data_IF_221454192150
#
_entry.id   IF_221454192150
#
_cell.length_a   1.000
_cell.length_b   1.000
_cell.length_c   1.000
_cell.angle_alpha   90.00
_cell.angle_beta   90.00
_cell.angle_gamma   90.00
#
_symmetry.space_group_name_H-M   'P 1'
#
loop_
_entity.id
_entity.type
_entity.pdbx_description
1 polymer ?
#
# COMPACT_ATOMS: atom_id res chain seq x y z
N UNK A 1 -17.82 6.89 -22.22
CA UNK A 1 -16.68 7.94 -22.52
C UNK A 1 -15.43 7.15 -22.29
N UNK A 2 -14.96 6.75 -23.60
CA UNK A 2 -13.62 5.91 -23.12
C UNK A 2 -12.64 6.85 -23.49
N UNK A 3 -11.87 7.59 -21.94
CA UNK A 3 -11.28 8.28 -22.39
C UNK A 3 -9.49 8.07 -22.38
N UNK A 4 -9.09 8.40 -23.77
CA UNK A 4 -7.50 8.08 -23.73
C UNK A 4 -6.64 8.39 -22.73
N UNK A 5 -5.85 7.58 -22.15
CA UNK A 5 -5.16 8.43 -21.53
C UNK A 5 -3.74 9.45 -21.98
N UNK A 6 -3.94 10.55 -21.19
CA UNK A 6 -3.88 11.13 -21.61
C UNK A 6 -1.92 11.69 -21.16
N UNK A 7 -0.83 12.27 -21.73
CA UNK A 7 0.55 12.55 -21.07
C UNK A 7 0.67 12.68 -19.94
N UNK A 8 -0.50 13.54 -19.62
CA UNK A 8 -0.93 13.68 -17.89
C UNK A 8 -0.76 12.03 -17.14
N UNK A 9 -1.77 11.55 -17.68
CA UNK A 9 -1.89 10.46 -16.61
C UNK A 9 -0.72 9.24 -16.65
N UNK A 10 0.07 9.43 -17.82
CA UNK A 10 1.13 8.42 -18.02
C UNK A 10 2.54 8.93 -16.53
N UNK A 11 2.43 10.48 -16.69
CA UNK A 11 3.13 11.25 -15.89
C UNK A 11 2.88 10.77 -14.30
N UNK A 12 1.73 11.24 -14.01
CA UNK A 12 0.68 10.55 -12.73
C UNK A 12 1.24 9.17 -12.27
N UNK A 13 0.88 8.20 -13.26
CA UNK A 13 1.58 6.71 -12.76
C UNK A 13 3.11 6.76 -12.64
N UNK A 14 3.92 7.31 -13.30
CA UNK A 14 5.39 7.08 -13.19
C UNK A 14 5.44 8.00 -11.69
N UNK A 15 4.75 8.50 -11.82
CA UNK A 15 5.09 9.94 -10.33
C UNK A 15 4.87 8.84 -9.00
N UNK A 16 3.10 8.43 -9.51
CA UNK A 16 2.84 7.41 -8.20
C UNK A 16 3.55 6.24 -7.50
N UNK A 17 4.27 5.53 -9.16
CA UNK A 17 5.12 4.33 -8.65
C UNK A 17 6.63 4.72 -8.11
N UNK A 18 6.63 5.88 -8.22
CA UNK A 18 8.04 6.22 -7.60
C UNK A 18 7.62 6.88 -6.31
N UNK A 19 6.88 7.81 -6.01
CA UNK A 19 6.53 8.01 -4.40
C UNK A 19 6.11 6.52 -3.71
N UNK A 20 5.04 5.81 -3.78
CA UNK A 20 4.67 4.75 -3.44
C UNK A 20 6.04 3.29 -3.49
N UNK A 21 6.70 3.70 -4.27
CA UNK A 21 8.35 2.44 -4.08
C UNK A 21 8.92 3.52 -3.19
N UNK A 22 8.78 4.35 -3.13
CA UNK A 22 9.87 5.48 -2.39
C UNK A 22 9.73 5.52 -0.81
N UNK A 23 8.36 4.97 -0.75
CA UNK A 23 7.79 5.20 0.57
C UNK A 23 8.64 4.28 1.42
N UNK A 24 9.19 2.49 1.28
CA UNK A 24 9.69 1.92 1.85
C UNK A 24 10.91 2.32 2.54
N UNK A 25 11.62 2.85 1.54
CA UNK A 25 12.78 3.59 2.07
C UNK A 25 12.78 4.99 2.83
N UNK A 26 11.75 5.60 2.88
CA UNK A 26 11.62 7.06 3.48
C UNK A 26 11.08 6.42 5.02
N UNK A 27 10.13 5.30 4.97
CA UNK A 27 9.90 4.62 6.69
C UNK A 27 11.01 3.93 7.09
N UNK A 28 11.99 3.09 6.20
CA UNK A 28 13.27 3.09 6.70
C UNK A 28 13.75 4.19 7.68
N UNK A 29 13.97 5.02 7.04
CA UNK A 29 14.68 6.56 7.41
C UNK A 29 14.16 7.31 8.76
N UNK A 30 12.96 6.90 8.80
CA UNK A 30 11.77 7.40 9.66
C UNK A 30 11.99 6.90 11.16
N UNK A 31 12.67 5.47 10.62
CA UNK A 31 12.41 4.27 11.83
C UNK A 31 13.98 4.36 12.46
N UNK A 32 15.16 4.96 12.29
CA UNK A 32 16.21 5.72 12.62
C UNK A 32 16.25 6.04 13.69
N UNK A 33 14.96 7.17 13.73
CA UNK A 33 14.77 7.84 15.07
C UNK A 33 13.33 7.74 15.85
N UNK A 34 12.41 6.94 15.17
CA UNK A 34 11.31 6.59 15.67
C UNK A 34 10.66 5.53 15.73
N UNK A 35 10.01 5.17 16.77
CA UNK A 35 9.57 3.24 16.99
C UNK A 35 8.29 3.13 15.80
N UNK A 36 7.71 2.38 15.87
CA UNK A 36 7.24 1.82 14.19
C UNK A 36 5.61 2.26 14.53
N UNK A 37 5.34 2.31 16.05
CA UNK A 37 3.97 2.90 16.22
C UNK A 37 3.51 4.32 15.87
N UNK A 38 5.05 5.01 16.18
CA UNK A 38 4.82 6.25 16.13
C UNK A 38 5.37 6.87 14.70
N UNK A 39 6.10 6.37 13.69
CA UNK A 39 5.69 6.13 12.10
C UNK A 39 4.41 6.29 11.80
N UNK A 40 3.86 4.77 12.01
CA UNK A 40 2.28 4.61 11.32
C UNK A 40 1.41 6.09 11.88
N UNK A 41 1.47 6.08 12.93
CA UNK A 41 0.86 7.18 13.81
C UNK A 41 1.02 8.67 13.57
N UNK A 42 2.06 8.89 12.90
CA UNK A 42 2.37 10.39 13.12
C UNK A 42 2.16 10.56 11.57
N UNK A 43 1.94 9.53 10.39
CA UNK A 43 2.01 9.53 8.81
C UNK A 43 0.49 9.86 8.62
N UNK A 44 0.00 9.19 9.24
CA UNK A 44 -1.50 9.15 9.41
C UNK A 44 -2.24 9.82 9.87
N UNK A 45 -1.55 10.24 10.68
CA UNK A 45 -2.56 12.05 11.74
C UNK A 45 -2.20 12.75 10.42
N UNK A 46 -1.09 13.09 9.91
CA UNK A 46 -0.52 14.31 9.16
C UNK A 46 -1.52 14.42 8.13
N UNK A 47 -1.70 12.99 7.70
CA UNK A 47 -2.79 12.76 5.87
C UNK A 47 -3.66 13.02 6.38
N UNK A 48 -4.27 12.80 7.45
CA UNK A 48 -5.74 12.71 7.77
C UNK A 48 -5.83 14.28 8.17
N UNK A 49 -5.44 15.12 8.68
CA UNK A 49 -5.19 16.18 9.02
C UNK A 49 -5.50 17.23 7.32
N UNK A 50 -4.01 16.93 6.77
CA UNK A 50 -4.32 17.82 5.78
C UNK A 50 -5.54 17.29 4.42
N UNK A 51 -5.70 15.50 4.64
CA UNK A 51 -7.34 15.62 3.08
C UNK A 51 -8.66 15.89 4.21
N UNK A 52 -8.39 16.31 5.36
CA UNK A 52 -9.97 16.77 6.04
C UNK A 52 -9.77 18.39 5.72
N UNK A 53 -8.50 19.20 5.89
CA UNK A 53 -8.89 20.46 5.10
C UNK A 53 -9.19 20.18 3.90
N UNK A 54 -8.77 19.33 2.90
CA UNK A 54 -9.17 19.80 1.41
C UNK A 54 -10.14 19.46 1.44
N UNK A 55 -11.39 18.20 2.34
CA UNK A 55 -12.81 17.93 1.72
C UNK A 55 -13.26 19.02 2.69
N UNK A 56 -12.99 20.25 3.50
CA UNK A 56 -13.74 21.55 4.13
C UNK A 56 -13.78 22.21 2.65
N UNK A 57 -12.15 22.62 2.37
CA UNK A 57 -11.98 23.79 1.47
C UNK A 57 -12.93 23.29 0.39
N UNK A 58 -12.93 22.20 0.03
CA UNK A 58 -13.40 21.66 -1.48
C UNK A 58 -14.82 21.25 -1.06
N UNK A 59 -15.81 22.00 -0.28
CA UNK A 59 -17.00 21.38 0.17
C UNK A 59 -17.38 20.04 0.03
N UNK A 60 -16.68 19.20 0.27
CA UNK A 60 -17.08 17.81 0.06
C UNK A 60 -18.25 17.23 0.77
N UNK A 61 -18.69 16.28 0.65
CA UNK A 61 -19.97 15.73 1.00
C UNK A 61 -19.68 15.09 1.77
N UNK A 62 -20.24 14.95 3.25
CA UNK A 62 -19.59 13.74 4.20
C UNK A 62 -20.81 12.80 3.94
N UNK A 63 -20.40 11.32 4.61
CA UNK A 63 -21.03 10.14 4.35
C UNK A 63 -22.44 10.32 5.39
N UNK A 64 -23.61 9.81 5.24
CA UNK A 64 -24.50 9.61 5.89
C UNK A 64 -24.96 7.76 5.83
N UNK A 65 -25.38 7.67 7.32
CA UNK A 65 -25.98 6.69 7.66
C UNK A 65 -24.84 5.39 7.95
N UNK A 66 -25.41 4.88 8.87
CA UNK A 66 -24.76 3.78 9.81
C UNK A 66 -24.21 2.71 9.09
N UNK A 67 -24.62 2.19 8.07
CA UNK A 67 -23.90 1.68 7.07
C UNK A 67 -23.00 1.83 6.64
N UNK A 68 -22.87 3.17 5.84
CA UNK A 68 -21.35 3.67 5.82
C UNK A 68 -20.40 3.75 6.64
N UNK A 69 -20.77 4.37 7.24
CA UNK A 69 -20.05 4.14 8.74
C UNK A 69 -19.49 2.96 9.13
N UNK A 70 -20.11 1.57 9.38
CA UNK A 70 -19.82 0.27 9.37
C UNK A 70 -18.62 0.18 8.50
N UNK A 71 -18.63 0.36 7.20
CA UNK A 71 -17.60 -0.12 6.05
C UNK A 71 -16.38 0.86 5.84
N UNK A 72 -16.63 2.56 6.90
CA UNK A 72 -15.63 3.14 6.85
C UNK A 72 -14.56 2.95 7.97
N UNK A 73 -15.23 2.51 9.16
CA UNK A 73 -14.32 1.62 10.27
C UNK A 73 -13.98 0.95 9.88
N UNK A 74 -14.23 -0.22 9.26
CA UNK A 74 -13.56 -1.82 9.17
C UNK A 74 -12.40 -1.26 8.26
N UNK A 75 -13.16 -0.38 6.91
CA UNK A 75 -11.79 0.02 6.12
C UNK A 75 -10.38 0.63 6.41
N UNK A 76 -11.06 1.53 7.47
CA UNK A 76 -9.96 2.53 7.73
C UNK A 76 -8.73 1.64 9.19
N UNK A 77 -9.72 0.78 9.48
CA UNK A 77 -8.89 -0.23 9.93
C UNK A 77 -7.63 -0.94 9.34
N UNK A 78 -8.35 -1.56 8.18
CA UNK A 78 -7.82 -2.66 7.15
C UNK A 78 -7.32 -1.54 6.32
N UNK A 79 -6.79 -0.36 5.99
CA UNK A 79 -6.20 0.29 4.62
C UNK A 79 -5.28 1.49 5.71
N UNK A 80 -5.06 1.40 7.17
CA UNK A 80 -4.65 2.35 7.51
C UNK A 80 -3.89 1.99 8.74
N UNK A 81 -4.47 1.79 9.49
CA UNK A 81 -3.71 1.53 10.93
C UNK A 81 -3.10 0.10 10.72
N UNK A 82 -3.50 -0.75 10.72
CA UNK A 82 -2.80 -2.21 10.62
C UNK A 82 -2.17 -2.58 9.76
N UNK A 83 -1.90 -2.18 8.18
CA UNK A 83 -0.86 -2.27 7.56
C UNK A 83 -0.24 -1.49 7.36
N UNK A 84 0.06 -0.17 8.29
CA UNK A 84 0.71 0.70 8.64
C UNK A 84 1.86 0.59 9.90
N UNK A 85 1.09 0.27 10.76
CA UNK A 85 1.79 -0.61 12.05
C UNK A 85 2.90 -1.81 11.71
N UNK A 86 1.98 -2.79 10.88
CA UNK A 86 2.60 -4.23 10.42
C UNK A 86 3.75 -3.64 9.70
N UNK A 87 3.98 -2.82 8.42
CA UNK A 87 4.80 -2.73 7.55
C UNK A 87 5.89 -2.12 8.50
N UNK A 88 5.28 -0.72 9.33
CA UNK A 88 6.51 0.06 9.97
C UNK A 88 7.35 -0.71 11.45
N UNK A 89 6.52 -2.13 11.60
CA UNK A 89 7.28 -3.15 12.45
C UNK A 89 8.14 -3.79 11.87
N UNK A 90 7.40 -4.60 11.00
CA UNK A 90 8.15 -5.52 10.04
C UNK A 90 9.56 -4.78 9.38
N UNK A 91 9.46 -3.43 8.89
CA UNK A 91 10.81 -2.81 8.48
C UNK A 91 12.15 -2.49 9.62
N UNK A 92 11.53 -2.82 10.79
CA UNK A 92 12.50 -3.10 11.68
C UNK A 92 13.82 -3.89 11.32
N UNK A 93 13.02 -4.96 10.74
CA UNK A 93 14.02 -6.09 10.69
C UNK A 93 14.23 -6.63 9.45
N UNK A 94 13.62 -6.18 8.61
CA UNK A 94 13.45 -7.01 6.92
C UNK A 94 14.24 -5.69 5.90
N UNK A 95 14.94 -5.68 5.25
CA UNK A 95 15.02 -4.73 3.71
C UNK A 95 13.52 -3.74 3.62
N UNK A 96 13.89 -2.64 2.91
CA UNK A 96 12.71 -1.93 2.08
C UNK A 96 12.42 -2.67 1.15
N UNK A 97 13.09 -3.18 0.71
CA UNK A 97 13.00 -3.79 -0.50
C UNK A 97 12.17 -4.99 -0.49
N UNK A 98 12.02 -5.42 0.35
CA UNK A 98 11.37 -6.63 0.66
C UNK A 98 9.71 -6.52 1.02
N UNK A 99 9.78 -5.63 1.98
CA UNK A 99 8.49 -4.88 2.07
C UNK A 99 7.53 -4.06 1.00
N UNK A 100 8.40 -3.83 -0.27
CA UNK A 100 8.15 -2.93 -1.59
C UNK A 100 7.49 -4.00 -2.04
N UNK A 101 8.27 -5.57 -2.27
CA UNK A 101 8.13 -6.56 -3.35
C UNK A 101 6.89 -7.06 -2.54
N UNK A 102 6.44 -6.81 -1.20
CA UNK A 102 5.30 -7.91 -0.29
C UNK A 102 4.64 -7.04 -0.86
N UNK A 103 4.04 -5.63 -1.17
CA UNK A 103 3.16 -5.53 -1.86
C UNK A 103 2.51 -5.58 -3.29
N UNK A 104 3.84 -6.14 -4.25
CA UNK A 104 3.29 -6.92 -5.27
C UNK A 104 2.47 -8.04 -5.43
N UNK A 105 2.78 -8.81 -4.20
CA UNK A 105 1.42 -9.96 -3.78
C UNK A 105 -0.21 -9.12 -3.66
N UNK A 106 -0.44 -8.11 -3.43
CA UNK A 106 -1.47 -7.19 -3.17
C UNK A 106 -3.03 -7.69 -4.50
N UNK A 107 -2.41 -7.69 -5.31
CA UNK A 107 -3.57 -7.36 -6.55
C UNK A 107 -4.17 -9.24 -6.45
N UNK A 108 -2.47 -10.07 -6.41
CA UNK A 108 -2.63 -11.76 -6.43
C UNK A 108 -3.60 -12.14 -5.51
N UNK A 109 -3.83 -11.25 -4.16
CA UNK A 109 -4.65 -11.82 -3.23
C UNK A 109 -6.05 -11.26 -3.16
N UNK A 110 -6.45 -10.03 -4.22
CA UNK A 110 -7.61 -9.41 -4.18
C UNK A 110 -8.11 -10.17 -5.36
N UNK A 111 -7.54 -10.85 -6.15
CA UNK A 111 -8.65 -11.71 -7.45
C UNK A 111 -8.78 -12.73 -6.66
N UNK A 112 -8.99 -13.87 -5.77
CA UNK A 112 -9.48 -14.82 -5.31
C UNK A 112 -10.67 -14.43 -4.35
N UNK A 113 -10.39 -13.53 -3.53
CA UNK A 113 -11.05 -12.28 -2.69
C UNK A 113 -12.49 -11.79 -3.30
N UNK A 114 -12.23 -11.58 -4.83
CA UNK A 114 -13.25 -10.80 -5.32
C UNK A 114 -13.83 -11.91 -6.34
N UNK A 115 -13.55 -12.99 -6.30
CA UNK A 115 -14.01 -14.26 -6.76
C UNK A 115 -15.27 -14.58 -6.17
N UNK A 116 -14.31 -14.42 -4.89
CA UNK A 116 -15.35 -15.40 -3.54
C UNK A 116 -16.50 -13.99 -2.59
N UNK A 117 -16.55 -13.32 -2.82
CA UNK A 117 -16.98 -12.17 -2.45
C UNK A 117 -17.82 -10.97 -3.22
N UNK A 118 -17.01 -11.15 -4.45
CA UNK A 118 -18.15 -10.34 -5.73
C UNK A 118 -18.30 -11.12 -6.67
N UNK A 119 -18.96 -10.78 -8.08
CA UNK A 119 -19.25 -10.92 -9.49
C UNK A 119 -18.54 -11.15 -9.89
N UNK A 120 -16.86 -11.28 -9.59
CA UNK A 120 -15.82 -12.01 -10.20
C UNK A 120 -15.40 -12.94 -10.84
N UNK A 121 -15.27 -13.31 -11.84
CA UNK A 121 -15.28 -14.87 -11.83
C UNK A 121 -13.77 -15.17 -11.97
N UNK A 122 -13.13 -16.11 -11.64
CA UNK A 122 -11.73 -16.59 -11.68
C UNK A 122 -11.66 -17.64 -13.45
N UNK A 123 -10.54 -16.83 -14.18
CA UNK A 123 -10.50 -17.79 -15.75
C UNK A 123 -9.03 -18.59 -15.23
N UNK A 124 -8.94 -19.11 -15.83
CA UNK A 124 -7.99 -20.21 -16.23
C UNK A 124 -6.52 -19.03 -16.17
N UNK A 125 -6.48 -18.14 -16.86
CA UNK A 125 -5.03 -17.31 -16.74
C UNK A 125 -4.67 -16.57 -15.31
N UNK A 126 -6.53 -15.86 -14.83
CA UNK A 126 -6.30 -15.46 -13.84
C UNK A 126 -5.69 -16.10 -12.53
N UNK A 127 -6.38 -17.62 -12.75
CA UNK A 127 -6.17 -18.66 -12.09
C UNK A 127 -4.22 -18.80 -11.90
N UNK A 128 -3.90 -19.34 -13.07
CA UNK A 128 -2.27 -19.40 -13.16
C UNK A 128 -1.56 -18.25 -12.48
N UNK A 129 -1.77 -17.00 -12.89
CA UNK A 129 -1.37 -15.72 -12.63
C UNK A 129 -1.24 -15.74 -11.03
N UNK A 130 -2.24 -15.92 -10.23
CA UNK A 130 -2.37 -16.07 -8.94
C UNK A 130 -1.59 -16.84 -8.39
N UNK A 131 -1.36 -18.06 -8.93
CA UNK A 131 -0.56 -19.68 -8.70
C UNK A 131 1.17 -19.05 -8.52
N UNK A 132 1.45 -18.81 -9.64
CA UNK A 132 2.93 -18.22 -10.12
C UNK A 132 3.11 -16.95 -8.97
N UNK A 133 2.12 -16.10 -8.81
CA UNK A 133 2.90 -14.60 -7.91
C UNK A 133 2.85 -15.37 -6.49
N UNK A 134 2.17 -16.54 -5.76
CA UNK A 134 2.23 -17.00 -4.67
C UNK A 134 3.32 -17.83 -4.39
N UNK A 135 3.83 -18.65 -5.62
CA UNK A 135 5.27 -19.37 -5.65
C UNK A 135 6.30 -17.89 -5.67
N UNK A 136 5.79 -17.24 -6.29
CA UNK A 136 7.05 -15.79 -6.04
C UNK A 136 6.87 -15.24 -4.39
N UNK A 137 5.82 -14.95 -3.93
CA UNK A 137 5.95 -15.03 -2.63
C UNK A 137 6.58 -15.59 -1.55
N UNK A 138 6.58 -17.07 -1.96
CA UNK A 138 7.28 -18.12 -0.86
C UNK A 138 8.46 -17.41 -1.61
N UNK A 139 9.30 -17.95 -2.69
CA UNK A 139 10.81 -17.55 -2.83
C UNK A 139 11.07 -15.94 -2.12
N UNK A 140 10.39 -15.00 -1.86
CA UNK A 140 10.48 -13.89 -1.22
C UNK A 140 11.16 -14.13 0.03
N UNK A 141 10.08 -14.39 0.73
CA UNK A 141 10.31 -15.80 2.03
C UNK A 141 11.30 -16.23 2.39
N UNK A 142 11.64 -16.74 1.77
CA UNK A 142 12.79 -18.04 1.33
C UNK A 142 12.95 -19.28 2.67
N UNK A 143 13.86 -20.14 2.81
CA UNK A 143 13.60 -21.99 3.12
C UNK A 143 13.26 -21.58 4.67
N UNK A 144 13.40 -20.18 5.06
CA UNK A 144 13.09 -20.30 6.62
C UNK A 144 11.78 -19.52 6.96
N UNK A 145 10.97 -19.68 6.18
CA UNK A 145 9.72 -19.32 6.44
C UNK A 145 8.44 -19.74 7.79
N UNK A 146 9.32 -21.15 7.45
CA UNK A 146 8.40 -21.35 9.24
C UNK A 146 9.48 -21.83 10.38
N UNK A 147 10.46 -21.00 10.44
CA UNK A 147 11.59 -20.55 11.80
C UNK A 147 10.87 -19.71 12.26
N UNK A 148 10.30 -20.08 13.74
CA UNK A 148 10.03 -19.45 14.44
C UNK A 148 10.76 -19.22 15.78
N UNK A 149 11.83 -19.16 15.51
CA UNK A 149 12.61 -19.12 16.68
C UNK A 149 13.01 -17.88 17.24
N UNK A 150 13.38 -17.41 18.14
CA UNK A 150 14.11 -16.05 19.08
C UNK A 150 15.01 -15.40 17.64
N UNK A 151 14.88 -14.22 16.72
CA UNK A 151 15.76 -13.56 16.29
C UNK A 151 15.83 -14.28 14.69
N UNK A 152 14.81 -14.83 14.20
CA UNK A 152 14.56 -14.97 12.83
C UNK A 152 13.37 -13.97 11.99
N UNK A 153 13.61 -14.15 11.04
CA UNK A 153 13.00 -13.24 9.82
C UNK A 153 11.88 -13.42 9.55
N UNK A 154 11.13 -14.65 10.02
CA UNK A 154 9.88 -15.11 9.57
C UNK A 154 8.73 -14.32 10.03
N UNK A 155 8.52 -14.00 11.49
CA UNK A 155 7.36 -12.81 12.06
C UNK A 155 7.28 -11.46 11.01
N UNK A 156 8.42 -11.27 11.03
CA UNK A 156 8.71 -9.77 10.17
C UNK A 156 8.58 -9.34 9.13
N UNK A 157 8.66 -10.85 8.24
CA UNK A 157 8.32 -10.81 7.04
C UNK A 157 6.32 -11.28 6.74
N UNK A 158 6.36 -12.00 7.77
CA UNK A 158 4.77 -12.21 7.85
C UNK A 158 3.99 -11.01 7.69
N UNK A 159 4.27 -10.28 8.72
CA UNK A 159 3.61 -8.73 9.20
C UNK A 159 3.63 -7.87 7.83
N UNK A 160 4.71 -8.21 6.88
CA UNK A 160 4.71 -7.68 5.73
C UNK A 160 3.63 -7.60 5.10
N UNK A 161 2.91 -9.59 4.32
CA UNK A 161 2.48 -9.94 4.03
C UNK A 161 0.92 -9.82 4.06
N UNK A 162 0.95 -9.77 5.93
CA UNK A 162 -0.28 -9.46 6.51
C UNK A 162 0.00 -8.39 6.09
N UNK A 163 0.15 -7.11 6.11
CA UNK A 163 -0.18 -6.12 5.47
C UNK A 163 -1.04 -6.20 3.84
N UNK A 164 0.08 -6.80 3.35
CA UNK A 164 -0.98 -6.62 1.92
C UNK A 164 -2.11 -7.56 1.71
N UNK A 165 -2.61 -8.59 2.63
CA UNK A 165 -3.80 -9.03 2.67
C UNK A 165 -4.68 -8.30 3.51
N UNK A 166 -4.38 -7.28 4.19
CA UNK A 166 -4.97 -6.23 4.95
C UNK A 166 -5.80 -5.27 3.91
N UNK A 167 -4.53 -5.05 3.05
CA UNK A 167 -5.23 -3.62 1.72
C UNK A 167 -6.09 -4.71 0.70
N UNK A 168 -5.72 -6.11 0.79
CA UNK A 168 -6.45 -7.07 -0.10
C UNK A 168 -8.33 -7.15 0.30
N UNK A 169 -8.41 -7.28 1.54
CA UNK A 169 -9.82 -6.89 1.90
C UNK A 169 -10.19 -5.79 2.16
N UNK A 170 -9.86 -4.64 2.20
CA UNK A 170 -10.42 -3.75 2.26
C UNK A 170 -10.60 -3.14 0.68
N UNK A 171 -9.44 -3.29 -0.12
CA UNK A 171 -10.15 -3.00 -1.43
C UNK A 171 -11.25 -3.83 -1.95
N UNK A 172 -11.44 -5.15 -1.82
CA UNK A 172 -12.58 -5.60 -1.73
C UNK A 172 -14.26 -5.45 -0.67
N UNK A 173 -14.11 -4.68 0.08
CA UNK A 173 -14.40 -4.30 1.11
C UNK A 173 -15.06 -2.17 0.45
N UNK A 174 -14.30 -2.63 -0.08
CA UNK A 174 -14.16 -0.82 -0.21
C UNK A 174 -15.02 -0.25 -1.99
N UNK A 175 -14.80 -1.51 -2.59
CA UNK A 175 -15.82 -1.96 -3.83
C UNK A 175 -17.69 -2.21 -3.18
N UNK A 176 -17.69 -2.62 -2.39
CA UNK A 176 -18.73 -2.91 -1.37
C UNK A 176 -19.89 -2.00 -0.72
N UNK A 177 -18.79 -1.05 0.02
CA UNK A 177 -18.82 0.24 0.67
C UNK A 177 -19.99 0.93 -0.82
N UNK A 178 -21.01 1.74 0.46
CA UNK A 178 -21.95 2.31 -0.44
C UNK A 178 -21.02 3.64 -0.77
N UNK A 179 -22.00 4.57 -2.31
CA UNK A 179 -20.82 5.29 -2.78
C UNK A 179 -20.57 6.47 -1.96
N UNK A 180 -19.16 6.92 -1.85
CA UNK A 180 -18.75 7.96 -0.86
C UNK A 180 -17.61 8.63 -1.93
N UNK A 181 -17.60 10.30 -1.47
CA UNK A 181 -16.51 11.04 -2.19
C UNK A 181 -15.10 10.14 -1.86
N UNK A 182 -14.33 10.53 -2.79
CA UNK A 182 -13.34 9.68 -2.73
C UNK A 182 -12.23 10.19 -2.09
N UNK A 183 -12.25 11.59 -1.83
CA UNK A 183 -11.49 12.64 -1.09
C UNK A 183 -11.64 12.45 0.27
N UNK A 184 -13.60 12.02 0.59
CA UNK A 184 -14.11 11.85 1.90
C UNK A 184 -13.61 10.85 2.62
N UNK A 185 -13.47 9.56 1.62
CA UNK A 185 -13.28 8.23 1.87
C UNK A 185 -11.63 8.08 2.57
N UNK A 186 -11.12 8.79 1.62
CA UNK A 186 -9.57 8.60 2.05
C UNK A 186 -9.18 9.28 3.88
N UNK A 187 -10.03 10.35 3.31
CA UNK A 187 -9.74 11.63 4.91
C UNK A 187 -10.30 10.84 5.81
N UNK A 188 -11.36 10.08 6.38
CA UNK A 188 -12.22 9.23 7.04
C UNK A 188 -11.90 7.64 7.42
N UNK A 189 -10.63 7.26 6.61
CA UNK A 189 -9.97 6.34 6.54
C UNK A 189 -9.00 6.78 7.79
N UNK A 190 -7.77 7.53 7.48
CA UNK A 190 -7.24 7.79 7.82
C UNK A 190 -7.25 8.38 9.07
N UNK A 191 -8.52 9.17 9.19
CA UNK A 191 -8.61 9.96 10.50
C UNK A 191 -9.11 8.56 11.21
N UNK A 192 -9.70 7.45 10.96
CA UNK A 192 -10.00 6.10 11.59
C UNK A 192 -8.89 5.56 12.63
N UNK A 193 -7.60 5.60 11.31
CA UNK A 193 -6.29 4.68 11.32
C UNK A 193 -5.59 5.73 12.53
N UNK A 194 -6.24 7.10 12.61
CA UNK A 194 -5.18 7.59 13.74
C UNK A 194 -5.85 7.43 14.78
N UNK A 195 -7.33 7.93 14.71
CA UNK A 195 -7.79 7.05 16.24
C UNK A 195 -7.30 5.73 16.97
N UNK A 196 -6.98 5.07 15.90
CA UNK A 196 -6.82 3.85 16.31
C UNK A 196 -5.56 3.47 16.49
N UNK A 197 -4.18 4.12 15.60
CA UNK A 197 -2.80 4.62 16.34
C UNK A 197 -2.31 5.17 17.27
N UNK A 198 -3.14 6.24 17.49
CA UNK A 198 -2.89 7.28 18.67
C UNK A 198 -2.44 6.65 20.43
N UNK A 199 -4.37 5.89 20.37
CA UNK A 199 -4.23 5.25 22.04
C UNK A 199 -2.70 4.23 21.71
N UNK A 200 -2.39 3.00 20.86
CA UNK A 200 -1.55 2.44 20.50
C UNK A 200 -0.21 2.86 20.87
N UNK A 201 0.34 4.06 20.35
CA UNK A 201 1.55 4.14 19.92
C UNK A 201 1.93 5.11 21.52
N UNK A 202 0.99 5.66 22.29
CA UNK A 202 0.65 6.66 23.47
C UNK A 202 1.33 5.18 24.36
N UNK A 203 0.58 4.09 24.21
CA UNK A 203 0.83 2.68 25.11
C UNK A 203 2.12 2.30 25.28
N UNK A 204 2.59 1.84 24.22
CA UNK A 204 3.97 1.06 23.53
C UNK A 204 5.01 1.91 23.59
N UNK A 205 4.77 3.03 22.81
CA UNK A 205 6.35 4.04 23.06
C UNK A 205 6.07 5.37 23.42
N UNK A 206 4.81 5.70 24.26
CA UNK A 206 5.12 7.21 24.91
C UNK A 206 4.97 8.10 23.96
N UNK A 207 4.71 9.31 24.38
CA UNK A 207 5.02 10.73 23.78
C UNK A 207 5.85 11.04 22.59
N UNK A 208 6.05 11.01 21.53
CA UNK A 208 7.10 11.21 20.70
C UNK A 208 8.05 12.38 20.94
N UNK A 209 8.72 12.66 20.98
CA UNK A 209 9.37 13.81 21.20
C UNK A 209 10.29 13.71 19.83
N UNK A 210 10.59 14.93 19.57
CA UNK A 210 11.41 15.58 18.18
C UNK A 210 12.92 15.43 18.31
N UNK A 211 12.84 14.21 17.18
CA UNK A 211 14.68 13.74 16.71
C UNK A 211 15.25 14.64 15.62
N UNK A 212 16.23 15.08 16.15
CA UNK A 212 17.21 15.81 15.04
C UNK A 212 17.75 14.75 13.93
N UNK A 213 17.86 15.26 12.87
CA UNK A 213 18.58 14.55 11.58
C UNK A 213 17.32 14.13 10.67
N UNK A 214 17.31 13.15 10.24
CA UNK A 214 16.78 12.79 8.57
C UNK A 214 15.63 11.77 9.17
N UNK A 215 15.59 11.74 10.18
CA UNK A 215 13.42 11.08 10.99
C UNK A 215 12.71 11.90 10.88
N UNK A 216 12.78 13.16 11.45
CA UNK A 216 11.83 13.61 12.21
C UNK A 216 11.31 14.40 10.31
N UNK A 217 12.14 14.72 9.29
CA UNK A 217 11.68 15.40 7.85
C UNK A 217 11.27 13.98 7.00
N UNK A 218 11.81 12.65 7.06
CA UNK A 218 11.02 11.53 6.65
C UNK A 218 9.44 11.40 7.27
N UNK A 219 8.77 11.93 8.55
CA UNK A 219 7.95 11.32 8.66
C UNK A 219 7.34 12.70 8.21
N UNK A 220 7.28 13.62 8.63
CA UNK A 220 6.32 14.65 7.53
C UNK A 220 6.19 14.40 6.03
N UNK A 221 7.04 14.05 5.41
CA UNK A 221 7.21 13.77 3.70
C UNK A 221 6.33 12.21 3.89
N UNK A 222 6.34 11.19 4.43
CA UNK A 222 5.41 10.30 4.63
C UNK A 222 3.79 10.74 4.60
N UNK A 223 3.69 11.68 5.56
CA UNK A 223 2.60 12.28 5.79
C UNK A 223 1.87 13.43 4.77
N UNK A 224 2.61 14.10 4.14
CA UNK A 224 1.76 14.70 3.04
C UNK A 224 2.37 13.94 2.00
N UNK A 225 3.13 13.39 1.43
CA UNK A 225 3.57 13.06 0.17
C UNK A 225 2.43 11.91 -0.72
N UNK A 226 3.33 10.51 0.13
CA UNK A 226 2.68 9.49 -0.26
C UNK A 226 1.72 8.97 0.18
N UNK A 227 0.99 10.07 1.49
CA UNK A 227 -0.20 9.94 2.04
C UNK A 227 -1.16 10.77 1.48
N UNK A 228 -1.41 11.61 1.52
CA UNK A 228 -2.26 12.97 0.91
C UNK A 228 -2.50 12.90 -0.73
N UNK A 229 -0.99 13.45 -0.58
CA UNK A 229 -0.46 14.53 -2.18
C UNK A 229 -1.23 12.89 -3.25
N UNK A 230 -0.28 11.64 -3.03
CA UNK A 230 -0.34 10.79 -3.73
C UNK A 230 -2.04 10.00 -3.53
N UNK A 231 -2.98 10.23 -2.74
CA UNK A 231 -4.55 10.01 -2.59
C UNK A 231 -5.05 10.91 -3.42
N UNK A 232 -4.99 12.11 -3.71
CA UNK A 232 -5.43 12.79 -4.59
C UNK A 232 -5.52 12.43 -6.12
N UNK A 233 -3.93 12.01 -6.38
CA UNK A 233 -3.50 12.35 -7.67
C UNK A 233 -3.84 10.76 -8.36
N UNK A 234 -4.00 9.80 -7.25
CA UNK A 234 -4.49 8.22 -7.73
C UNK A 234 -6.28 8.93 -7.90
N UNK A 235 -6.65 9.33 -7.03
CA UNK A 235 -8.60 9.25 -7.36
C UNK A 235 -8.17 10.72 -8.89
N UNK A 236 -7.46 11.41 -9.03
CA UNK A 236 -7.48 12.05 -10.17
C UNK A 236 -7.50 11.17 -11.43
N UNK A 237 -6.43 10.76 -11.04
CA UNK A 237 -5.77 9.54 -12.07
C UNK A 237 -6.81 8.10 -12.75
N UNK A 238 -7.60 7.80 -12.06
CA UNK A 238 -8.88 6.89 -12.10
C UNK A 238 -10.14 7.18 -12.34
N UNK A 239 -10.15 9.04 -12.25
CA UNK A 239 -11.59 9.69 -13.21
C UNK A 239 -11.31 10.22 -14.73
N UNK A 240 -10.19 10.26 -14.33
CA UNK A 240 -9.17 10.57 -15.81
C UNK A 240 -9.50 9.87 -16.72
N UNK A 241 -8.52 8.57 -16.24
CA UNK A 241 -7.95 7.17 -17.34
C UNK A 241 -8.44 6.09 -16.71
N UNK A 242 -9.26 6.21 -15.77
CA UNK A 242 -10.09 4.73 -15.52
C UNK A 242 -8.96 3.57 -14.17
N UNK A 243 -9.43 3.01 -13.52
CA UNK A 243 -8.76 1.67 -12.72
C UNK A 243 -8.04 1.19 -13.17
N UNK A 244 -8.49 0.56 -14.57
CA UNK A 244 -7.37 -0.41 -15.05
C UNK A 244 -6.03 0.14 -15.64
N UNK A 245 -5.85 1.13 -15.65
CA UNK A 245 -5.19 2.64 -16.45
C UNK A 245 -4.07 2.82 -14.72
N UNK A 246 -4.86 2.65 -13.84
CA UNK A 246 -4.10 2.76 -12.28
C UNK A 246 -3.73 1.85 -11.92
N UNK A 247 -3.28 0.44 -12.32
CA UNK A 247 -3.36 -0.46 -12.09
C UNK A 247 -1.65 -0.85 -12.23
N UNK A 248 -1.72 0.05 -13.66
CA UNK A 248 0.36 0.17 -13.76
C UNK A 248 1.12 0.67 -12.68
N UNK A 249 0.98 1.52 -11.92
CA UNK A 249 1.37 1.32 -10.84
C UNK A 249 1.63 0.42 -9.87
N UNK A 250 0.95 -0.57 -9.93
CA UNK A 250 1.65 -2.15 -8.85
C UNK A 250 2.93 -2.77 -9.18
N UNK A 251 2.83 -2.36 -10.73
CA UNK A 251 4.07 -3.03 -11.72
C UNK A 251 5.29 -2.08 -10.82
N UNK A 252 5.28 -0.46 -10.54
CA UNK A 252 6.51 -0.24 -10.51
C UNK A 252 6.77 0.22 -9.23
N UNK A 253 6.07 -0.21 -8.46
CA UNK A 253 6.06 -0.10 -6.85
C UNK A 253 7.27 -0.78 -6.67
N UNK A 254 7.10 -2.15 -6.77
CA UNK A 254 8.77 -3.30 -5.93
C UNK A 254 9.92 -2.75 -6.73
N UNK A 255 9.76 -2.55 -8.31
CA UNK A 255 10.85 -2.10 -8.46
C UNK A 255 11.58 -0.53 -7.95
N UNK A 256 10.86 0.21 -7.74
CA UNK A 256 11.17 1.42 -7.36
C UNK A 256 11.77 0.94 -5.78
N UNK A 257 11.14 0.76 -5.13
CA UNK A 257 11.45 0.14 -3.67
C UNK A 257 12.81 -0.53 -3.77
N UNK A 258 13.30 -1.50 -4.45
CA UNK A 258 14.54 -2.40 -5.02
C UNK A 258 15.41 -1.34 -5.61
N UNK A 259 15.13 -0.53 -6.20
CA UNK A 259 16.45 0.48 -6.47
C UNK A 259 16.76 1.45 -5.53
N UNK A 260 15.33 2.11 -4.73
CA UNK A 260 15.96 3.02 -3.61
C UNK A 260 16.57 1.95 -2.28
N UNK A 261 16.10 0.90 -1.77
CA UNK A 261 16.70 0.41 -1.24
C UNK A 261 18.20 0.15 -1.38
N UNK A 262 18.37 -0.54 -2.56
CA UNK A 262 20.14 -0.51 -3.10
C UNK A 262 20.45 0.88 -3.18
N UNK A 263 19.97 1.86 -3.96
CA UNK A 263 20.64 2.58 -4.00
C UNK A 263 20.95 3.86 -3.08
N UNK A 264 20.05 4.08 -2.01
CA UNK A 264 19.60 5.09 -1.14
C UNK A 264 19.95 4.53 0.03
N UNK A 265 19.56 3.61 0.13
CA UNK A 265 20.21 2.52 2.20
C UNK A 265 21.17 1.65 1.66
N UNK A 266 21.30 1.66 0.86
CA UNK A 266 23.10 1.01 0.30
C UNK A 266 22.56 -0.56 0.92
N UNK A 267 21.16 -1.76 0.68
CA UNK A 267 20.69 -2.60 0.71
C UNK A 267 21.44 -3.15 0.06
N UNK A 268 21.49 -4.76 0.68
CA UNK A 268 22.46 -5.71 -0.09
C UNK A 268 21.02 -6.67 -0.15
N UNK A 269 21.02 -7.12 -1.50
CA UNK A 269 19.86 -7.67 -2.15
C UNK A 269 20.04 -9.21 -2.61
N UNK A 270 19.57 -10.20 -1.96
CA UNK A 270 19.94 -11.43 -2.27
C UNK A 270 19.10 -11.60 -3.89
N UNK A 271 19.67 -12.74 -4.07
CA UNK A 271 19.16 -13.05 -6.08
C UNK A 271 17.73 -13.43 -5.78
N UNK A 272 17.33 -13.98 -4.32
CA UNK A 272 16.00 -14.47 -4.34
C UNK A 272 15.03 -13.00 -4.24
N UNK A 273 15.75 -11.89 -4.17
CA UNK A 273 14.26 -10.66 -4.57
C UNK A 273 13.90 -10.61 -5.86
N UNK A 274 15.18 -10.53 -6.96
CA UNK A 274 15.39 -10.62 -8.45
C UNK A 274 14.08 -12.31 -8.72
N UNK A 275 14.42 -12.78 -8.51
CA UNK A 275 13.46 -14.14 -8.94
C UNK A 275 11.73 -14.30 -8.29
N UNK A 276 11.72 -13.26 -6.69
CA UNK A 276 10.70 -13.23 -6.41
C UNK A 276 10.06 -12.36 -7.25
N UNK A 277 10.52 -11.16 -7.51
CA UNK A 277 10.32 -10.29 -7.74
C UNK A 277 9.50 -10.07 -9.46
N UNK A 278 10.46 -11.37 -10.37
CA UNK A 278 10.11 -11.61 -11.56
C UNK A 278 8.88 -12.75 -11.63
N UNK A 279 8.91 -13.62 -10.85
CA UNK A 279 7.79 -13.90 -10.50
C UNK A 279 6.57 -13.65 -10.50
N UNK A 280 6.69 -12.74 -9.40
CA UNK A 280 5.41 -12.03 -8.61
C UNK A 280 4.79 -11.25 -10.04
N UNK A 281 5.44 -10.52 -10.89
CA UNK A 281 5.57 -9.70 -11.77
C UNK A 281 5.10 -10.54 -13.43
N UNK A 282 5.33 -11.72 -13.20
CA UNK A 282 5.02 -12.12 -14.20
C UNK A 282 3.29 -12.99 -14.37
N UNK A 283 3.34 -13.26 -12.87
CA UNK A 283 2.09 -13.60 -12.41
C UNK A 283 1.07 -12.49 -12.35
N UNK A 284 1.24 -11.45 -12.38
CA UNK A 284 0.45 -10.42 -12.04
C UNK A 284 0.18 -9.99 -13.47
N UNK A 285 1.50 -9.95 -14.42
CA UNK A 285 0.93 -9.45 -15.70
C UNK A 285 -0.08 -11.09 -16.72
N UNK A 286 0.59 -12.06 -16.31
CA UNK A 286 -0.72 -13.34 -17.09
C UNK A 286 -1.85 -13.15 -16.33
N UNK A 287 -2.11 -12.87 -15.08
CA UNK A 287 -3.52 -12.39 -14.45
C UNK A 287 -4.09 -10.82 -15.12
N UNK A 288 -3.60 -10.13 -15.40
CA UNK A 288 -4.56 -8.83 -15.69
C UNK A 288 -4.03 -8.73 -17.08
N UNK A 289 -3.38 -9.67 -18.16
CA UNK A 289 -3.43 -9.61 -19.67
C UNK A 289 -4.34 -9.15 -20.32
N UNK A 290 -6.42 -9.40 -19.49
CA UNK A 290 -6.86 -8.81 -20.83
C UNK A 290 -7.23 -7.43 -20.58
N UNK A 291 -6.91 -6.91 -19.64
CA UNK A 291 -6.37 -5.45 -19.44
C UNK A 291 -5.49 -4.47 -19.71
N UNK A 292 -4.46 -5.32 -19.87
CA UNK A 292 -3.15 -4.80 -20.58
C UNK A 292 -3.07 -4.76 -21.83
N UNK A 293 -3.47 -5.95 -22.22
CA UNK A 293 -4.13 -6.07 -23.72
C UNK A 293 -5.15 -4.60 -24.23
N UNK A 294 -6.38 -4.54 -23.51
CA UNK A 294 -6.81 -3.44 -23.77
C UNK A 294 -6.19 -1.77 -24.03
N UNK A 295 -5.19 -2.03 -22.66
CA UNK A 295 -4.63 -0.62 -23.04
C UNK A 295 -4.01 -0.30 -24.21
N UNK A 296 -3.11 -1.47 -24.72
CA UNK A 296 -2.56 -1.40 -25.79
C UNK A 296 -3.06 -1.12 -27.18
N UNK A 297 -4.08 -1.72 -27.05
CA UNK A 297 -4.98 -1.51 -28.64
C UNK A 297 -6.15 -0.06 -28.62
N UNK A 298 -5.71 0.64 -27.30
CA UNK A 298 -5.94 2.26 -27.71
C UNK A 298 -5.02 3.41 -27.95
#
# INVERSE_FOLDING_TARGET
MTTHPTPFNWLSILLLGLIWGGTFMVVAIALEGYGPLTVACARTTLGAVTLLLLVRIMNRPMPQGALVWRYLLVIGVLNTALPFALLSWGQQYVPSAFAGISMAVLPLIVLPLAHLFSDEKMSTRKTVGVVLGFVGALVLIGPNALDFSAGSLALPQLACIAASCSYAVSSVLTRRCPPVDSITLAALTLVIGAVCLIPAMLVFEGVPTWVDGRAAPAIIFLGLVPTAFAALLRVQTIRTAGSVFMTLVNYQVPVWSMIFGAWILSEVLPLRFFAALALILCGLGISQWAGLKSLLRR
#
